data_IF_224774722570
#
_entry.id   IF_224774722570
#
_cell.length_a   1.000
_cell.length_b   1.000
_cell.length_c   1.000
_cell.angle_alpha   90.00
_cell.angle_beta   90.00
_cell.angle_gamma   90.00
#
_symmetry.space_group_name_H-M   'P 1'
#
loop_
_entity.id
_entity.type
_entity.pdbx_description
1 polymer ?
#
# COMPACT_ATOMS: atom_id res chain seq x y z
N UNK A 1 -3.28 13.83 -15.21
CA UNK A 1 -1.92 13.78 -15.34
C UNK A 1 -1.19 12.93 -14.21
N UNK A 2 -1.40 13.01 -12.96
CA UNK A 2 -0.41 12.47 -11.63
C UNK A 2 -1.37 11.11 -11.80
N UNK A 3 -2.34 10.74 -12.31
CA UNK A 3 -3.23 9.08 -12.17
C UNK A 3 -2.01 8.24 -13.26
N UNK A 4 -2.02 9.31 -13.98
CA UNK A 4 -1.63 8.09 -15.73
C UNK A 4 0.19 8.07 -15.03
N UNK A 5 0.78 8.94 -14.33
CA UNK A 5 2.64 8.66 -13.57
C UNK A 5 1.98 7.23 -12.73
N UNK A 6 0.74 7.86 -11.87
CA UNK A 6 0.92 6.51 -10.69
C UNK A 6 0.97 5.15 -11.14
N UNK A 7 -0.01 4.64 -12.46
CA UNK A 7 -0.43 3.85 -13.30
C UNK A 7 0.92 3.12 -13.77
N UNK A 8 1.49 4.12 -14.73
CA UNK A 8 3.17 3.75 -14.97
C UNK A 8 3.81 3.10 -14.15
N UNK A 9 3.75 3.46 -12.81
CA UNK A 9 4.81 3.91 -11.67
C UNK A 9 4.60 2.17 -10.90
N UNK A 10 3.09 2.18 -10.75
CA UNK A 10 2.47 0.68 -10.51
C UNK A 10 2.87 -0.59 -11.12
N UNK A 11 2.68 -0.32 -12.28
CA UNK A 11 3.05 -1.43 -13.17
C UNK A 11 4.82 -1.66 -13.47
N UNK A 12 5.62 -0.47 -12.77
CA UNK A 12 6.94 -1.19 -12.97
C UNK A 12 7.63 -1.28 -11.87
N UNK A 13 6.90 -0.95 -10.60
CA UNK A 13 7.58 -1.26 -9.22
C UNK A 13 7.36 -2.84 -9.11
N UNK A 14 8.72 -3.36 -8.38
CA UNK A 14 9.03 -4.49 -7.72
C UNK A 14 7.63 -4.63 -6.44
N UNK A 15 7.81 -3.64 -5.51
CA UNK A 15 6.72 -3.57 -4.25
C UNK A 15 6.35 -2.28 -4.17
N UNK A 16 5.21 -1.86 -3.80
CA UNK A 16 4.44 -0.54 -3.61
C UNK A 16 3.81 -0.65 -2.43
N UNK A 17 3.90 0.92 -1.50
CA UNK A 17 4.08 1.14 -0.17
C UNK A 17 2.42 2.35 -0.52
N UNK A 18 1.45 1.95 0.21
CA UNK A 18 0.05 2.53 -0.02
C UNK A 18 -0.33 3.09 1.14
N UNK A 19 -0.27 4.45 1.48
CA UNK A 19 -0.42 5.10 2.58
C UNK A 19 -1.95 6.12 2.69
N UNK A 20 -2.69 5.56 3.47
CA UNK A 20 -3.85 5.98 4.01
C UNK A 20 -3.69 7.16 4.84
N UNK A 21 -4.13 8.40 4.52
CA UNK A 21 -3.56 9.43 5.47
C UNK A 21 -5.24 9.65 5.74
N UNK A 22 -5.65 10.56 7.64
CA UNK A 22 -6.40 10.93 7.70
C UNK A 22 -7.76 11.33 7.44
N UNK A 23 -6.86 12.51 6.16
CA UNK A 23 -8.35 13.05 5.66
C UNK A 23 -8.14 12.86 4.22
N UNK A 24 -8.89 13.41 3.56
CA UNK A 24 -9.06 13.30 1.75
C UNK A 24 -8.54 11.62 0.97
N UNK A 25 -8.52 11.87 0.10
CA UNK A 25 -8.30 10.87 -0.96
C UNK A 25 -8.24 9.06 -0.56
N UNK A 26 -8.42 8.56 0.50
CA UNK A 26 -8.66 7.26 1.06
C UNK A 26 -9.28 6.49 -0.14
N UNK A 27 -10.02 7.04 -0.71
CA UNK A 27 -10.58 6.32 -2.03
C UNK A 27 -9.36 6.29 -3.61
N UNK A 28 -8.76 7.40 -3.80
CA UNK A 28 -7.81 6.90 -4.55
C UNK A 28 -6.54 5.84 -4.02
N UNK A 29 -6.08 5.65 -2.86
CA UNK A 29 -4.78 4.93 -1.91
C UNK A 29 -5.86 3.77 -2.35
N UNK A 30 -7.21 3.23 -1.38
CA UNK A 30 -7.86 2.01 -1.84
C UNK A 30 -7.91 1.30 -3.15
N UNK A 31 -8.24 2.63 -4.26
CA UNK A 31 -8.35 1.75 -5.76
C UNK A 31 -6.76 1.48 -6.32
N UNK A 32 -5.65 2.57 -5.87
CA UNK A 32 -4.65 1.96 -6.41
C UNK A 32 -4.03 0.63 -5.47
N UNK A 33 -3.99 0.39 -4.36
CA UNK A 33 -4.04 -1.20 -3.90
C UNK A 33 -4.99 -2.30 -4.12
N UNK A 34 -6.33 -1.63 -4.73
CA UNK A 34 -6.86 -3.30 -5.31
C UNK A 34 -6.37 -3.06 -7.06
N UNK A 35 -5.67 -1.76 -7.86
CA UNK A 35 -5.30 -1.72 -8.71
C UNK A 35 -3.93 -2.90 -8.64
N UNK A 36 -3.03 -2.60 -7.38
CA UNK A 36 -1.93 -3.61 -7.16
C UNK A 36 -2.05 -4.85 -7.22
N UNK A 37 -3.19 -5.16 -6.58
CA UNK A 37 -4.26 -6.60 -6.08
C UNK A 37 -4.42 -7.27 -7.34
N UNK A 38 -5.31 -6.80 -8.48
CA UNK A 38 -5.46 -7.05 -9.68
C UNK A 38 -4.16 -7.48 -10.58
N UNK A 39 -2.99 -6.72 -10.49
CA UNK A 39 -2.14 -6.79 -11.10
C UNK A 39 -1.26 -7.87 -10.70
N UNK A 40 -1.11 -8.69 -9.20
CA UNK A 40 -0.67 -9.57 -8.33
C UNK A 40 0.20 -8.55 -8.12
N UNK A 41 0.88 -7.01 -7.72
CA UNK A 41 2.09 -6.28 -7.78
C UNK A 41 1.86 -6.65 -5.67
N UNK A 42 2.61 -6.95 -5.06
CA UNK A 42 2.70 -6.99 -4.21
C UNK A 42 3.04 -5.79 -3.47
N UNK A 43 2.77 -5.54 -2.19
CA UNK A 43 2.07 -4.02 -1.55
C UNK A 43 2.06 -4.18 -0.19
N UNK A 44 2.56 -2.96 0.89
CA UNK A 44 2.05 -2.64 2.25
C UNK A 44 1.11 -1.46 2.15
N UNK A 45 0.33 -1.88 2.98
CA UNK A 45 -0.79 -0.65 3.79
C UNK A 45 -0.01 -0.09 4.80
N UNK A 46 0.13 1.38 4.98
CA UNK A 46 0.34 2.53 5.96
C UNK A 46 -0.73 3.17 6.20
N UNK A 47 -1.62 2.63 7.54
CA UNK A 47 -2.58 3.42 8.08
C UNK A 47 -2.48 3.42 9.71
N UNK A 48 -3.41 4.36 10.91
CA UNK A 48 -3.53 4.10 11.68
C UNK A 48 -4.52 3.00 11.81
N UNK A 49 -4.11 2.30 13.38
CA UNK A 49 -5.65 1.15 13.87
C UNK A 49 -7.13 1.60 13.36
N UNK A 50 -7.37 2.80 13.53
CA UNK A 50 -8.42 3.23 13.43
C UNK A 50 -9.36 2.71 12.07
N UNK A 51 -8.41 2.52 11.05
CA UNK A 51 -9.31 1.87 9.94
C UNK A 51 -8.64 1.21 9.25
N UNK A 52 -8.01 -0.04 10.55
CA UNK A 52 -8.51 -1.69 10.21
C UNK A 52 -9.52 -2.03 9.68
N UNK A 53 -10.51 -1.73 10.48
CA UNK A 53 -11.47 -2.49 9.88
C UNK A 53 -12.50 -1.63 8.79
N UNK A 54 -12.24 -0.82 8.11
CA UNK A 54 -12.55 -0.08 7.26
C UNK A 54 -11.65 -0.49 6.00
N UNK A 55 -10.59 -0.71 6.06
CA UNK A 55 -9.11 -1.38 5.57
C UNK A 55 -9.53 -2.59 5.20
N UNK A 56 -10.48 -3.57 6.29
CA UNK A 56 -9.94 -5.39 5.99
C UNK A 56 -10.25 -6.30 4.73
N UNK A 57 -10.36 -5.55 3.77
CA UNK A 57 -10.83 -6.17 2.56
C UNK A 57 -9.76 -5.77 1.50
N UNK A 58 -9.08 -4.57 1.26
CA UNK A 58 -7.78 -3.99 1.12
C UNK A 58 -6.43 -4.72 1.87
N UNK A 59 -6.35 -4.47 3.32
CA UNK A 59 -5.28 -5.29 4.04
C UNK A 59 -5.21 -7.10 4.04
N UNK A 60 -6.76 -7.39 3.77
CA UNK A 60 -6.97 -9.22 3.29
C UNK A 60 -5.74 -9.72 2.24
N UNK A 61 -6.04 -8.29 0.96
CA UNK A 61 -4.99 -8.79 0.08
C UNK A 61 -3.59 -8.38 0.00
N UNK A 62 -3.33 -7.48 0.98
CA UNK A 62 -1.89 -6.63 1.13
C UNK A 62 -1.34 -8.12 1.53
N UNK A 63 0.32 -7.80 1.26
CA UNK A 63 1.38 -8.65 2.18
C UNK A 63 1.72 -8.71 3.73
N UNK A 64 1.32 -7.21 4.23
CA UNK A 64 1.26 -6.24 5.65
C UNK A 64 0.83 -5.22 5.46
N UNK A 65 0.83 -4.78 6.85
CA UNK A 65 0.28 -3.91 7.01
C UNK A 65 1.00 -3.16 8.08
N UNK A 66 1.22 -1.93 8.10
CA UNK A 66 2.09 -1.29 9.25
C UNK A 66 0.96 0.28 9.60
N UNK A 67 1.74 0.97 11.05
CA UNK A 67 1.17 1.97 11.47
C UNK A 67 2.48 2.98 11.51
N UNK A 68 3.71 2.69 11.32
CA UNK A 68 4.75 3.53 11.26
C UNK A 68 5.40 3.71 9.99
N UNK A 69 6.23 4.72 9.64
CA UNK A 69 6.95 4.29 8.53
C UNK A 69 8.49 3.67 8.64
N UNK A 70 8.32 3.59 10.34
CA UNK A 70 10.03 2.74 10.69
C UNK A 70 9.63 1.29 10.51
N UNK A 71 8.21 0.71 10.58
CA UNK A 71 7.87 -0.52 10.43
C UNK A 71 7.80 -0.71 8.64
N UNK A 72 7.53 0.20 7.95
CA UNK A 72 7.69 -0.02 6.60
C UNK A 72 9.38 -0.16 5.84
N UNK A 73 10.34 0.45 7.08
CA UNK A 73 11.69 -0.16 6.95
C UNK A 73 12.04 -0.88 7.38
N UNK A 74 11.77 -1.48 8.43
CA UNK A 74 11.70 -2.73 9.18
C UNK A 74 11.49 -4.18 7.84
N UNK A 75 10.48 -3.80 7.59
CA UNK A 75 10.02 -4.69 6.94
C UNK A 75 10.34 -4.89 5.31
N UNK A 76 10.68 -3.73 4.62
CA UNK A 76 11.91 -4.18 3.88
C UNK A 76 13.20 -4.28 4.11
N UNK A 77 13.77 -4.03 4.69
CA UNK A 77 15.00 -4.35 5.36
C UNK A 77 15.05 -5.76 5.63
N UNK A 78 13.84 -6.24 6.01
CA UNK A 78 13.73 -7.59 6.11
C UNK A 78 13.92 -8.28 4.88
N UNK A 79 13.10 -7.89 3.67
CA UNK A 79 13.26 -8.82 2.48
C UNK A 79 14.40 -8.39 1.91
N UNK A 80 15.04 -7.42 1.47
CA UNK A 80 16.29 -7.17 1.45
C UNK A 80 17.62 -7.70 2.03
N UNK A 81 17.47 -7.98 3.16
CA UNK A 81 18.96 -8.25 3.81
C UNK A 81 19.80 -9.99 3.44
N UNK A 82 18.91 -10.31 2.56
CA UNK A 82 19.16 -11.57 2.24
C UNK A 82 20.43 -11.47 1.05
#
# INVERSE_FOLDING_TARGET
MNAIRIQTAIKNCDLAVIRFGEKYKQWNAAFDAGYCAALGKPYITLHDESLIHALKEVDGSAQSWATTPSQIVEILTYLVAK
#
